data_IF_694840171539
#
_entry.id   IF_694840171539
#
_cell.length_a   1.000
_cell.length_b   1.000
_cell.length_c   1.000
_cell.angle_alpha   90.00
_cell.angle_beta   90.00
_cell.angle_gamma   90.00
#
_symmetry.space_group_name_H-M   'P 1'
#
loop_
_entity.id
_entity.type
_entity.pdbx_description
1 polymer ?
#
# COMPACT_ATOMS: atom_id res chain seq x y z
N UNK A 1 1.19 -1.86 10.82
CA UNK A 1 1.14 -2.60 10.12
C UNK A 1 0.23 -2.46 8.78
N UNK A 2 0.97 -2.90 7.51
CA UNK A 2 0.44 -2.35 6.15
C UNK A 2 -0.33 -3.31 5.94
N UNK A 3 -2.05 -3.69 5.21
CA UNK A 3 -2.44 -5.05 5.16
C UNK A 3 -2.98 -4.82 3.71
N UNK A 4 -1.89 -3.89 2.83
CA UNK A 4 -2.94 -3.35 1.24
C UNK A 4 -2.10 -4.61 0.16
N UNK A 5 -2.79 -4.70 -0.64
CA UNK A 5 -2.10 -5.73 -1.18
C UNK A 5 -1.75 -4.70 -2.76
N UNK A 6 -2.66 -3.64 -3.08
CA UNK A 6 -2.54 -2.76 -4.20
C UNK A 6 -1.09 -2.43 -4.01
N UNK A 7 -0.27 -1.94 -5.10
CA UNK A 7 0.79 -0.84 -5.22
C UNK A 7 0.22 0.25 -4.71
N UNK A 8 1.30 0.86 -3.30
CA UNK A 8 1.18 2.23 -3.27
C UNK A 8 2.56 2.56 -2.54
N UNK A 9 2.21 4.08 -2.53
CA UNK A 9 3.54 5.17 -1.81
C UNK A 9 2.92 6.41 -1.62
N UNK A 10 4.44 7.26 -1.67
CA UNK A 10 4.47 8.84 -1.72
C UNK A 10 4.99 9.36 -2.79
N UNK A 11 3.66 9.92 -3.53
CA UNK A 11 4.54 11.39 -4.36
C UNK A 11 4.49 12.15 -4.08
N UNK A 12 5.27 13.25 -3.89
CA UNK A 12 5.78 14.64 -3.45
C UNK A 12 5.39 14.35 -1.99
N UNK A 13 4.68 13.42 -0.92
CA UNK A 13 4.38 13.13 0.02
C UNK A 13 3.11 12.63 -0.04
N UNK A 14 2.24 12.80 -1.02
CA UNK A 14 1.16 12.73 -1.38
C UNK A 14 0.62 11.07 -1.48
N UNK A 15 -0.26 10.74 -0.58
CA UNK A 15 -0.18 9.06 -0.50
C UNK A 15 -1.32 8.88 -1.60
N UNK A 16 -1.00 7.57 -2.75
CA UNK A 16 -1.07 7.24 -4.00
C UNK A 16 -1.53 5.94 -3.77
N UNK A 17 -2.13 5.09 -4.55
CA UNK A 17 -2.33 3.79 -5.24
C UNK A 17 -2.60 3.34 -6.04
N UNK A 18 -1.73 2.56 -7.04
CA UNK A 18 -2.30 2.19 -8.35
C UNK A 18 -3.69 1.40 -8.39
N UNK A 19 -4.62 2.28 -8.39
CA UNK A 19 -5.81 1.70 -8.59
C UNK A 19 -6.39 0.72 -9.63
N UNK A 20 -7.08 -0.26 -9.90
CA UNK A 20 -7.76 -0.68 -10.99
C UNK A 20 -8.95 -1.35 -10.16
N UNK A 21 -10.18 -2.05 -11.17
CA UNK A 21 -11.21 -2.23 -10.51
C UNK A 21 -11.27 -3.05 -9.42
N UNK A 22 -12.29 -2.56 -8.52
CA UNK A 22 -11.94 -3.34 -7.19
C UNK A 22 -10.86 -2.93 -6.45
N UNK A 23 -9.91 -2.41 -6.35
CA UNK A 23 -8.50 -2.11 -6.07
C UNK A 23 -7.61 -3.25 -5.88
N UNK A 24 -7.85 -4.41 -7.40
CA UNK A 24 -7.25 -5.56 -7.35
C UNK A 24 -6.12 -5.64 -8.81
N UNK A 25 -4.88 -4.51 -8.44
CA UNK A 25 -4.27 -4.39 -9.35
C UNK A 25 -3.66 -5.57 -9.25
N UNK A 26 -3.37 -5.83 -8.20
CA UNK A 26 -2.27 -6.55 -7.76
C UNK A 26 -3.06 -8.72 -7.26
N UNK A 27 -4.35 -8.80 -7.58
CA UNK A 27 -4.67 -9.73 -7.65
C UNK A 27 -4.37 -10.71 -7.96
N UNK A 28 -3.85 -11.85 -7.04
CA UNK A 28 -3.31 -13.36 -7.56
C UNK A 28 -1.76 -13.12 -7.54
N UNK A 29 -1.25 -12.22 -7.28
CA UNK A 29 0.45 -11.53 -7.53
C UNK A 29 0.81 -12.48 -5.83
N UNK A 30 1.72 -12.84 -5.66
CA UNK A 30 2.47 -13.15 -4.22
C UNK A 30 2.71 -12.06 -3.61
N UNK A 31 3.10 -12.20 -2.32
CA UNK A 31 3.29 -10.62 -1.70
C UNK A 31 4.68 -10.18 -2.75
N UNK A 32 5.86 -11.01 -2.72
CA UNK A 32 6.87 -10.82 -3.28
C UNK A 32 6.99 -9.64 -4.75
N UNK A 33 5.22 -10.71 -5.61
CA UNK A 33 5.61 -9.67 -6.94
C UNK A 33 4.63 -8.47 -6.92
N UNK A 34 4.06 -8.38 -5.82
CA UNK A 34 2.91 -7.49 -5.31
C UNK A 34 4.43 -6.07 -5.21
N UNK A 35 5.08 -6.82 -4.19
CA UNK A 35 6.00 -5.33 -3.68
C UNK A 35 7.02 -5.54 -5.12
N UNK A 36 7.50 -6.03 -5.62
CA UNK A 36 8.22 -6.01 -6.86
C UNK A 36 7.64 -4.87 -7.41
N UNK A 37 6.23 -5.34 -8.31
CA UNK A 37 5.66 -4.11 -8.91
C UNK A 37 5.36 -2.56 -7.74
N UNK A 38 5.35 -2.63 -7.32
CA UNK A 38 4.72 -0.79 -6.23
C UNK A 38 6.06 -0.71 -6.11
N UNK A 39 7.20 -0.91 -5.93
CA UNK A 39 9.05 -0.41 -6.10
C UNK A 39 9.02 0.11 -8.09
N UNK A 40 8.98 -0.92 -8.64
CA UNK A 40 9.04 -0.17 -9.63
C UNK A 40 8.01 0.81 -10.30
N UNK A 41 6.67 0.65 -10.28
CA UNK A 41 5.81 1.93 -10.16
C UNK A 41 6.05 3.06 -9.70
N UNK A 42 6.54 3.08 -8.43
CA UNK A 42 7.14 4.03 -7.36
C UNK A 42 8.27 4.76 -8.07
N UNK A 43 9.34 3.81 -8.64
CA UNK A 43 10.79 4.55 -8.84
C UNK A 43 10.67 4.99 -10.31
N UNK A 44 9.60 4.30 -10.99
CA UNK A 44 9.13 4.80 -12.34
C UNK A 44 8.29 6.39 -12.55
N UNK A 45 7.86 6.80 -10.95
CA UNK A 45 7.28 7.53 -11.19
C UNK A 45 8.38 8.84 -11.12
N UNK A 46 9.19 8.35 -10.45
CA UNK A 46 10.68 9.88 -10.25
C UNK A 46 10.76 10.68 -11.48
N UNK A 47 10.24 11.64 -11.38
CA UNK A 47 10.78 12.73 -12.28
C UNK A 47 9.82 12.79 -13.99
N UNK A 48 8.92 11.91 -13.65
CA UNK A 48 8.01 12.23 -14.47
C UNK A 48 6.35 13.00 -14.11
N UNK A 49 5.40 13.45 -15.11
CA UNK A 49 4.34 13.61 -14.87
C UNK A 49 3.47 12.80 -14.57
N UNK A 50 2.43 12.63 -13.45
CA UNK A 50 1.83 11.55 -13.22
C UNK A 50 0.42 12.75 -13.02
N UNK A 51 -0.82 11.62 -13.20
CA UNK A 51 -2.19 12.30 -12.94
C UNK A 51 -2.24 11.74 -11.58
N UNK A 52 -2.84 12.07 -10.67
CA UNK A 52 -3.04 11.51 -9.19
C UNK A 52 -4.49 12.37 -9.23
N UNK A 53 -5.69 11.28 -8.66
CA UNK A 53 -7.07 11.90 -8.90
C UNK A 53 -7.66 10.89 -7.70
N UNK A 54 -8.67 11.68 -6.84
CA UNK A 54 -9.89 10.90 -5.77
C UNK A 54 -10.69 10.20 -7.24
N UNK A 55 -11.04 8.83 -6.53
CA UNK A 55 -12.15 7.86 -6.87
C UNK A 55 -13.60 8.51 -6.89
N UNK A 56 -14.32 8.95 -7.71
CA UNK A 56 -15.50 9.69 -7.86
C UNK A 56 -16.66 8.31 -8.37
N UNK A 57 -17.72 8.70 -8.49
CA UNK A 57 -18.91 8.11 -9.39
C UNK A 57 -18.43 6.98 -10.48
N UNK A 58 -19.29 5.82 -10.17
CA UNK A 58 -18.73 4.41 -10.33
C UNK A 58 -16.95 4.08 -10.33
N UNK A 59 -16.56 4.73 -9.21
CA UNK A 59 -15.15 4.52 -9.04
C UNK A 59 -13.97 4.87 -10.03
N UNK A 60 -14.53 6.07 -11.22
CA UNK A 60 -13.95 6.26 -12.11
C UNK A 60 -13.06 7.97 -11.40
N UNK A 61 -11.67 8.23 -11.90
CA UNK A 61 -11.11 9.14 -11.60
C UNK A 61 -12.18 10.81 -11.60
N UNK A 62 -12.13 11.55 -10.59
CA UNK A 62 -13.10 12.65 -10.67
C UNK A 62 -12.08 13.88 -10.13
N UNK A 63 -11.94 14.80 -11.37
CA UNK A 63 -10.80 15.99 -10.73
C UNK A 63 -9.44 15.49 -10.38
N UNK A 64 -8.93 16.23 -9.53
CA UNK A 64 -7.30 15.23 -9.27
C UNK A 64 -6.77 16.66 -9.99
N UNK A 65 -4.75 16.16 -9.87
CA UNK A 65 -4.02 17.18 -10.19
C UNK A 65 -2.72 16.64 -11.00
N UNK A 66 -2.37 17.40 -11.75
CA UNK A 66 -1.07 16.70 -12.91
C UNK A 66 -0.34 17.12 -12.40
N UNK A 67 1.22 16.52 -11.99
CA UNK A 67 2.51 17.34 -11.26
C UNK A 67 3.59 16.37 -11.93
N UNK A 68 4.60 16.89 -12.10
CA UNK A 68 5.88 16.48 -12.32
C UNK A 68 6.74 16.08 -11.00
N UNK A 69 6.48 14.63 -10.84
CA UNK A 69 7.18 13.95 -9.10
C UNK A 69 8.95 14.70 -9.21
N UNK A 70 8.63 15.22 -7.89
CA UNK A 70 10.75 15.74 -7.64
C UNK A 70 10.89 14.72 -6.34
N UNK A 71 9.92 14.03 -5.40
CA UNK A 71 9.95 12.99 -4.19
C UNK A 71 9.25 11.75 -4.61
N UNK A 72 9.82 10.40 -4.49
CA UNK A 72 9.25 9.01 -4.11
C UNK A 72 9.10 8.64 -2.82
N UNK A 73 8.57 7.89 -1.96
CA UNK A 73 8.80 7.14 -1.18
C UNK A 73 8.02 5.94 -0.90
N UNK A 74 8.48 4.96 -0.44
CA UNK A 74 7.37 3.84 0.27
C UNK A 74 6.72 4.44 1.60
N UNK A 75 6.01 3.37 1.65
CA UNK A 75 5.09 3.57 3.22
C UNK A 75 6.46 3.00 4.11
N UNK A 76 6.84 2.03 4.08
CA UNK A 76 8.07 1.98 4.87
C UNK A 76 9.28 2.90 5.53
N UNK A 77 9.41 3.92 4.23
CA UNK A 77 10.67 5.26 4.38
C UNK A 77 9.56 5.94 5.35
N UNK A 78 8.42 5.71 5.06
CA UNK A 78 7.68 6.97 5.96
C UNK A 78 7.19 6.73 7.17
N UNK A 79 6.41 5.25 7.39
CA UNK A 79 6.81 4.63 8.71
C UNK A 79 7.84 4.56 9.65
N UNK A 80 9.20 4.64 8.94
CA UNK A 80 10.35 4.62 9.77
C UNK A 80 11.03 6.16 10.43
N UNK A 81 10.32 7.23 9.36
CA UNK A 81 10.81 8.36 9.42
C UNK A 81 9.76 9.22 10.53
N UNK A 82 8.44 8.56 10.69
CA UNK A 82 7.94 8.75 11.57
C UNK A 82 7.95 7.85 13.01
N UNK A 83 9.26 7.40 13.09
CA UNK A 83 9.67 6.42 14.32
C UNK A 83 8.79 5.33 14.42
N UNK A 84 8.38 4.69 13.80
CA UNK A 84 7.92 3.37 13.42
C UNK A 84 8.23 2.24 13.37
N UNK A 85 7.85 1.15 13.65
CA UNK A 85 8.55 0.04 12.56
C UNK A 85 7.56 -0.41 11.61
N UNK A 86 8.28 -0.89 10.93
CA UNK A 86 6.97 -1.59 9.53
C UNK A 86 6.96 -2.77 9.36
N UNK A 87 5.74 -3.37 8.75
CA UNK A 87 5.36 -4.71 8.43
C UNK A 87 5.13 -4.69 7.50
N UNK A 88 4.77 -5.91 6.37
CA UNK A 88 3.81 -5.67 5.70
C UNK A 88 2.98 -6.69 4.76
N UNK A 89 1.59 -7.20 4.87
CA UNK A 89 0.65 -8.31 4.36
C UNK A 89 0.26 -8.06 3.25
N UNK A 90 0.56 -8.41 2.13
CA UNK A 90 0.06 -8.11 0.81
C UNK A 90 -1.63 -8.83 0.90
N UNK A 91 -2.53 -8.04 1.63
CA UNK A 91 -3.82 -8.70 2.04
C UNK A 91 -4.63 -7.92 1.05
N UNK A 92 -5.60 -8.90 -0.15
CA UNK A 92 -6.48 -8.40 -1.06
C UNK A 92 -7.48 -7.70 -0.87
N UNK A 93 -7.91 -6.20 -1.47
CA UNK A 93 -9.05 -5.94 -1.28
C UNK A 93 -10.64 -6.40 -1.07
N UNK A 94 -11.56 -6.35 -0.22
CA UNK A 94 -12.87 -6.80 -0.26
C UNK A 94 -12.86 -8.03 -0.08
N UNK A 95 -12.21 -8.84 0.46
CA UNK A 95 -12.02 -10.09 0.77
C UNK A 95 -11.16 -10.59 1.67
N UNK A 96 -11.64 -12.06 2.50
CA UNK A 96 -10.86 -12.65 3.57
C UNK A 96 -9.26 -12.62 3.89
N UNK A 97 -8.70 -12.56 3.64
CA UNK A 97 -7.27 -12.65 3.65
C UNK A 97 -6.55 -14.46 3.70
N UNK A 98 -5.90 -14.28 3.09
CA UNK A 98 -5.29 -15.67 2.29
C UNK A 98 -4.56 -16.73 3.70
N UNK A 99 -4.76 -17.79 3.44
CA UNK A 99 -4.11 -18.97 4.30
C UNK A 99 -2.45 -17.90 4.50
N UNK A 100 -1.79 -17.47 3.38
CA UNK A 100 -0.27 -17.05 3.66
C UNK A 100 -0.30 -15.78 4.41
N UNK A 101 -1.13 -14.95 3.61
CA UNK A 101 -1.57 -13.74 5.21
C UNK A 101 -1.31 -13.85 6.31
N UNK A 102 -2.28 -14.87 6.79
CA UNK A 102 -2.43 -15.32 8.10
C UNK A 102 -1.19 -16.15 8.62
N UNK A 103 -0.83 -17.22 8.23
CA UNK A 103 0.44 -17.57 8.52
C UNK A 103 1.94 -16.44 8.84
N UNK A 104 1.39 -15.68 7.47
CA UNK A 104 2.84 -14.54 8.09
C UNK A 104 2.64 -13.37 9.14
N UNK A 105 1.20 -13.24 9.48
CA UNK A 105 0.58 -12.42 10.84
C UNK A 105 0.95 -13.46 11.95
N UNK A 106 1.14 -14.38 11.74
CA UNK A 106 1.27 -15.25 13.27
C UNK A 106 2.60 -15.71 13.19
N UNK A 107 3.43 -15.69 12.42
CA UNK A 107 4.78 -15.51 13.07
C UNK A 107 5.42 -14.51 12.76
N UNK A 108 4.68 -13.20 12.49
CA UNK A 108 5.42 -12.10 13.20
C UNK A 108 4.71 -11.77 14.64
N UNK A 109 3.50 -12.06 14.99
CA UNK A 109 2.99 -11.75 16.15
C UNK A 109 3.83 -12.32 17.44
N UNK A 110 3.91 -13.76 16.83
CA UNK A 110 4.76 -14.21 17.70
C UNK A 110 6.64 -13.52 18.18
N UNK A 111 7.20 -12.81 17.11
CA UNK A 111 7.92 -12.06 17.75
C UNK A 111 8.18 -11.20 18.24
N UNK A 112 6.81 -10.49 18.82
CA UNK A 112 6.58 -9.09 19.18
C UNK A 112 6.74 -8.86 20.82
N UNK A 113 7.46 -8.48 21.29
CA UNK A 113 7.89 -7.82 22.82
C UNK A 113 6.54 -7.73 23.55
N UNK A 114 6.24 -7.63 24.55
CA UNK A 114 5.21 -7.43 25.33
C UNK A 114 4.41 -6.66 25.20
N UNK A 115 5.64 -5.23 24.93
CA UNK A 115 4.82 -3.82 25.14
C UNK A 115 4.49 -3.57 23.95
N UNK A 116 4.52 -4.41 22.94
CA UNK A 116 4.31 -3.96 21.13
C UNK A 116 2.99 -3.34 21.14
N UNK A 117 2.97 -2.00 20.30
CA UNK A 117 1.81 -1.58 19.83
C UNK A 117 1.45 -1.74 18.45
N UNK A 118 0.98 -2.19 17.76
CA UNK A 118 0.29 -2.68 16.47
C UNK A 118 -0.87 -1.79 16.14
N UNK A 119 -0.25 -0.84 15.19
CA UNK A 119 -1.02 -0.03 14.42
C UNK A 119 -1.46 -0.70 12.68
N UNK A 120 -2.63 -1.25 13.03
CA UNK A 120 -3.40 -1.67 11.81
C UNK A 120 -4.05 -0.67 10.65
N UNK A 121 -3.83 -0.94 9.20
CA UNK A 121 -4.44 0.24 8.90
C UNK A 121 -4.96 -0.91 7.04
N UNK A 122 -5.36 -0.24 6.75
CA UNK A 122 -5.66 -0.70 4.76
C UNK A 122 -5.75 0.65 4.15
N UNK A 123 -6.59 0.61 2.99
CA UNK A 123 -7.54 1.62 2.62
C UNK A 123 -8.03 2.59 2.95
N UNK A 124 -8.76 1.88 3.93
CA UNK A 124 -10.18 2.82 4.43
C UNK A 124 -10.20 2.47 5.51
N UNK A 125 -9.46 1.78 5.96
CA UNK A 125 -9.74 1.36 8.01
C UNK A 125 -10.98 0.50 8.16
N UNK A 126 -11.11 -0.26 7.54
CA UNK A 126 -12.25 -1.43 7.53
C UNK A 126 -12.36 -2.44 7.23
N UNK A 127 -12.56 -3.38 6.11
CA UNK A 127 -12.81 -4.65 5.77
C UNK A 127 -11.49 -5.89 5.91
N UNK A 128 -10.35 -5.12 5.82
CA UNK A 128 -8.94 -5.75 5.67
C UNK A 128 -8.88 -6.18 6.97
#
# INVERSE_FOLDING_TARGET
VDLREESHGYLDGIPVSWYGERDWANLGKSQHEALADERHRLHAALHKTVYIAPLGKHKLPEGGEVRRVQKVQTEQEVAEAAGMRYFRIAATDHVWPTPENIDRFLVFYRTLPQDAWIHVHCEAGNGR
#
